data_IF_814028461948
#
_entry.id   IF_814028461948
#
_cell.length_a   1.000
_cell.length_b   1.000
_cell.length_c   1.000
_cell.angle_alpha   90.00
_cell.angle_beta   90.00
_cell.angle_gamma   90.00
#
_symmetry.space_group_name_H-M   'P 1'
#
loop_
_entity.id
_entity.type
_entity.pdbx_description
1 polymer ?
#
# COMPACT_ATOMS: atom_id res chain seq x y z
N UNK A 1 10.22 -17.33 -7.23
CA UNK A 1 10.68 -16.11 -6.55
C UNK A 1 10.77 -16.39 -5.02
N UNK A 2 11.50 -17.20 -4.29
CA UNK A 2 11.66 -17.73 -3.31
C UNK A 2 11.49 -16.83 -1.98
N UNK A 3 10.45 -15.98 -1.40
CA UNK A 3 10.61 -14.92 -0.25
C UNK A 3 11.18 -15.72 0.58
N UNK A 4 12.13 -15.69 1.18
CA UNK A 4 12.56 -16.41 2.64
C UNK A 4 12.31 -15.22 3.79
N UNK A 5 11.02 -16.19 4.22
CA UNK A 5 10.81 -15.97 5.71
C UNK A 5 11.40 -16.65 7.03
N UNK A 6 12.28 -15.83 6.89
CA UNK A 6 12.63 -16.31 8.96
C UNK A 6 12.06 -15.77 9.75
N UNK A 7 11.63 -17.36 10.80
CA UNK A 7 10.91 -16.96 11.82
C UNK A 7 11.16 -16.32 13.21
N UNK A 8 9.84 -15.86 14.00
CA UNK A 8 9.69 -14.76 14.78
C UNK A 8 10.48 -14.82 16.05
N UNK A 9 11.30 -14.12 15.79
CA UNK A 9 11.87 -13.58 17.64
C UNK A 9 11.04 -12.56 17.70
N UNK A 10 10.36 -12.92 19.10
CA UNK A 10 10.14 -11.97 20.11
C UNK A 10 11.06 -11.10 20.26
N UNK A 11 10.55 -9.48 20.35
CA UNK A 11 11.32 -8.20 20.84
C UNK A 11 10.91 -7.21 20.28
N UNK A 12 10.22 -6.18 20.78
CA UNK A 12 9.29 -4.59 20.57
C UNK A 12 11.29 -4.48 20.43
N UNK A 13 11.54 -3.64 19.50
CA UNK A 13 13.17 -3.42 19.14
C UNK A 13 12.72 -2.00 18.79
N UNK A 14 12.94 -1.02 20.06
CA UNK A 14 13.19 0.55 19.82
C UNK A 14 14.22 0.41 18.33
N UNK A 15 13.02 1.55 17.34
CA UNK A 15 13.84 1.95 16.36
C UNK A 15 15.16 2.79 17.06
N UNK A 16 15.98 2.69 16.74
CA UNK A 16 17.46 3.07 16.79
C UNK A 16 18.51 2.37 16.53
N UNK A 17 18.71 2.22 15.01
CA UNK A 17 19.76 1.80 14.55
C UNK A 17 19.30 2.11 12.93
N UNK A 18 20.43 2.99 12.52
CA UNK A 18 20.18 4.10 11.23
C UNK A 18 20.87 2.33 10.44
N UNK A 19 19.91 1.66 9.60
CA UNK A 19 19.37 0.81 8.69
C UNK A 19 20.01 1.26 7.29
N UNK A 20 21.46 0.56 7.46
CA UNK A 20 22.14 1.18 6.20
C UNK A 20 21.64 0.80 4.61
N UNK A 21 19.83 -0.02 5.15
CA UNK A 21 19.66 -0.08 3.43
C UNK A 21 18.73 1.17 2.96
N UNK A 22 18.80 1.65 1.71
CA UNK A 22 18.28 2.83 1.02
C UNK A 22 16.47 2.39 1.18
N UNK A 23 16.12 4.00 1.72
CA UNK A 23 14.40 3.77 2.06
C UNK A 23 14.08 4.69 0.67
N UNK A 24 13.39 3.36 -0.41
CA UNK A 24 12.57 3.68 -1.55
C UNK A 24 11.08 4.38 -1.06
N UNK A 25 11.35 5.44 -2.58
CA UNK A 25 10.73 6.49 -2.40
C UNK A 25 10.37 6.57 -3.89
N UNK A 26 8.81 7.56 -4.32
CA UNK A 26 8.37 7.72 -5.68
C UNK A 26 7.73 9.47 -5.83
N UNK A 27 8.54 9.92 -6.51
CA UNK A 27 7.76 11.38 -6.63
C UNK A 27 6.66 11.28 -7.94
N UNK A 28 5.72 11.99 -8.15
CA UNK A 28 4.49 12.41 -8.99
C UNK A 28 4.47 13.60 -8.74
N UNK A 29 4.83 13.90 -10.10
CA UNK A 29 4.64 15.38 -10.53
C UNK A 29 2.86 15.56 -11.17
N UNK A 30 2.57 15.95 -10.39
CA UNK A 30 0.37 16.22 -10.35
C UNK A 30 0.10 17.13 -11.60
N UNK A 31 1.35 18.19 -12.07
CA UNK A 31 1.36 19.43 -12.99
C UNK A 31 1.26 18.27 -14.49
N UNK A 32 1.90 17.23 -14.69
CA UNK A 32 2.27 16.38 -15.63
C UNK A 32 1.61 14.84 -15.66
N UNK A 33 0.59 14.89 -14.35
CA UNK A 33 -0.16 13.71 -14.62
C UNK A 33 -1.16 14.04 -15.08
N UNK A 34 -1.46 12.85 -16.25
CA UNK A 34 -2.74 13.18 -17.49
C UNK A 34 -3.41 11.94 -16.89
N UNK A 35 -3.90 11.33 -16.20
CA UNK A 35 -4.69 10.39 -15.59
C UNK A 35 -4.64 8.93 -16.24
N UNK A 36 -3.72 8.60 -17.19
CA UNK A 36 -3.40 7.60 -17.95
C UNK A 36 -3.65 6.05 -17.45
N UNK A 37 -3.73 6.39 -15.77
CA UNK A 37 -3.81 4.74 -15.35
C UNK A 37 -3.19 3.69 -15.57
N UNK A 38 -1.53 4.36 -16.38
CA UNK A 38 -0.52 2.77 -16.91
C UNK A 38 0.59 2.82 -15.57
N UNK A 39 0.28 3.97 -14.59
CA UNK A 39 1.01 3.02 -13.07
C UNK A 39 0.49 2.47 -12.36
N UNK A 40 -0.93 2.31 -12.78
CA UNK A 40 -2.17 1.33 -11.75
C UNK A 40 -1.87 -0.24 -12.30
N UNK A 41 -2.11 0.22 -13.97
CA UNK A 41 -1.93 -1.50 -14.83
C UNK A 41 -0.31 -2.10 -14.93
N UNK A 42 0.98 -1.22 -14.47
CA UNK A 42 1.77 -1.68 -14.42
C UNK A 42 2.07 -2.04 -12.94
N UNK A 43 1.55 -1.96 -12.08
CA UNK A 43 1.64 -2.47 -10.53
C UNK A 43 0.64 -3.50 -10.54
N UNK A 44 -0.34 -3.72 -11.06
CA UNK A 44 -1.32 -4.90 -11.60
C UNK A 44 -0.69 -6.01 -12.20
N UNK A 45 0.13 -5.88 -13.19
CA UNK A 45 0.87 -6.64 -13.94
C UNK A 45 2.14 -7.08 -13.13
N UNK A 46 2.70 -5.89 -12.71
CA UNK A 46 3.68 -6.63 -12.31
C UNK A 46 3.94 -7.29 -10.63
N UNK A 47 2.67 -7.34 -10.06
CA UNK A 47 2.37 -8.31 -8.93
C UNK A 47 1.23 -9.40 -8.71
N UNK A 48 0.29 -9.55 -10.53
CA UNK A 48 -0.54 -10.30 -10.22
C UNK A 48 -1.59 -9.89 -9.80
N UNK A 49 -2.02 -9.15 -9.30
CA UNK A 49 -3.26 -8.49 -8.18
C UNK A 49 -4.38 -9.33 -8.93
N UNK A 50 -5.45 -9.77 -8.71
CA UNK A 50 -6.73 -10.71 -8.99
C UNK A 50 -7.67 -9.39 -9.52
N UNK A 51 -8.81 -9.50 -10.43
CA UNK A 51 -9.70 -8.97 -11.03
C UNK A 51 -10.36 -7.62 -9.55
N UNK A 52 -10.84 -5.98 -10.14
CA UNK A 52 -10.95 -5.94 -8.76
C UNK A 52 -10.03 -4.98 -7.95
N UNK A 53 -8.99 -5.86 -7.73
CA UNK A 53 -7.74 -5.42 -6.42
C UNK A 53 -6.96 -4.64 -7.32
N UNK A 54 -6.56 -3.57 -6.51
CA UNK A 54 -5.58 -2.86 -7.07
C UNK A 54 -4.66 -2.00 -6.30
N UNK A 55 -3.16 -2.17 -5.88
CA UNK A 55 -2.85 -0.94 -4.73
C UNK A 55 -2.31 -0.04 -5.27
N UNK A 56 -2.50 0.35 -6.45
CA UNK A 56 -2.37 1.99 -6.63
C UNK A 56 -3.26 2.48 -7.61
N UNK A 57 -3.90 3.37 -7.49
CA UNK A 57 -5.48 3.98 -8.07
C UNK A 57 -4.86 5.52 -8.23
N UNK A 58 -5.58 5.65 -9.51
CA UNK A 58 -5.31 7.44 -9.62
C UNK A 58 -6.83 7.71 -9.48
N UNK A 59 -7.02 8.45 -8.56
CA UNK A 59 -7.63 9.50 -8.31
C UNK A 59 -8.22 10.87 -9.59
N UNK A 60 -9.73 10.60 -9.77
CA UNK A 60 -9.93 11.89 -10.81
C UNK A 60 -10.86 12.99 -10.02
N UNK A 61 -10.35 13.74 -9.62
CA UNK A 61 -10.59 14.99 -8.64
C UNK A 61 -10.99 15.95 -9.67
N UNK A 62 -12.40 16.18 -9.55
CA UNK A 62 -12.80 17.89 -10.33
C UNK A 62 -13.48 19.18 -9.65
N UNK A 63 -13.00 19.83 -9.77
CA UNK A 63 -12.81 21.21 -8.78
C UNK A 63 -13.70 22.18 -9.62
N UNK A 64 -14.38 23.25 -8.76
CA UNK A 64 -14.65 24.59 -9.64
C UNK A 64 -16.41 24.04 -10.31
N UNK A 65 -16.68 25.10 -10.50
CA UNK A 65 -18.19 25.32 -11.72
C UNK A 65 -17.73 26.01 -13.29
N UNK A 66 -18.70 25.29 -13.59
CA UNK A 66 -18.30 25.26 -15.34
C UNK A 66 -19.10 26.85 -15.62
N UNK A 67 -18.27 27.62 -15.74
CA UNK A 67 -16.92 27.40 -17.32
C UNK A 67 -15.69 26.59 -16.44
N UNK A 68 -15.62 27.41 -14.85
CA UNK A 68 -14.14 27.52 -14.75
C UNK A 68 -13.98 26.02 -14.15
N UNK A 69 -13.26 25.30 -14.50
CA UNK A 69 -13.54 23.49 -14.16
C UNK A 69 -12.19 22.95 -14.00
N UNK A 70 -11.38 22.91 -13.14
CA UNK A 70 -10.23 21.95 -12.73
C UNK A 70 -9.85 20.72 -12.15
N UNK A 71 -9.54 20.38 -13.33
CA UNK A 71 -9.30 18.96 -12.89
C UNK A 71 -7.53 18.27 -12.23
N UNK A 72 -7.67 17.33 -11.23
CA UNK A 72 -6.83 16.90 -10.97
C UNK A 72 -6.07 15.34 -10.71
N UNK A 73 -5.43 14.69 -11.19
CA UNK A 73 -5.19 13.56 -11.14
C UNK A 73 -3.93 12.95 -10.07
N UNK A 74 -4.87 12.20 -8.87
CA UNK A 74 -4.28 12.27 -7.73
C UNK A 74 -3.52 10.60 -7.80
N UNK A 75 -2.54 10.34 -7.84
CA UNK A 75 -2.07 8.88 -7.61
C UNK A 75 -2.20 8.25 -6.32
N UNK A 76 -2.61 7.58 -5.77
CA UNK A 76 -3.14 7.12 -4.28
C UNK A 76 -2.35 5.57 -4.12
N UNK A 77 -1.44 5.35 -3.09
CA UNK A 77 -1.15 3.94 -2.92
C UNK A 77 -0.45 3.59 -1.05
N UNK A 78 0.09 2.63 -0.56
CA UNK A 78 0.61 2.52 0.44
C UNK A 78 1.94 3.43 0.55
N UNK A 79 1.55 4.39 1.60
CA UNK A 79 2.58 5.24 2.05
C UNK A 79 4.04 4.82 2.81
N UNK A 80 3.32 3.34 3.04
CA UNK A 80 5.14 3.02 4.19
C UNK A 80 5.40 3.59 5.16
N UNK A 81 4.45 3.95 5.99
CA UNK A 81 4.69 5.17 7.03
C UNK A 81 5.61 4.68 8.22
N UNK A 82 6.24 5.78 8.79
CA UNK A 82 7.13 5.27 9.62
C UNK A 82 6.78 4.44 10.83
N UNK A 83 5.65 5.40 11.33
CA UNK A 83 4.73 5.17 12.49
C UNK A 83 3.16 4.22 11.56
N UNK A 84 3.15 3.10 11.35
CA UNK A 84 2.19 2.00 10.66
C UNK A 84 1.05 1.62 11.76
N UNK A 85 -0.04 2.58 11.51
CA UNK A 85 -0.72 1.89 12.31
C UNK A 85 -1.75 0.76 12.10
N UNK A 86 -1.64 0.45 10.75
CA UNK A 86 -1.93 -1.17 10.30
C UNK A 86 -1.23 -2.31 10.62
N UNK A 87 -0.23 -2.33 11.44
CA UNK A 87 0.75 -2.94 11.95
C UNK A 87 0.52 -3.43 13.51
N UNK A 88 0.34 -2.62 13.92
CA UNK A 88 0.07 -3.11 15.97
C UNK A 88 -2.02 -3.45 15.47
N UNK A 89 -2.26 -3.38 14.59
CA UNK A 89 -3.83 -3.75 14.90
C UNK A 89 -3.88 -5.36 14.23
N UNK A 90 -3.04 -5.78 13.58
CA UNK A 90 -2.99 -7.43 12.95
C UNK A 90 -2.49 -8.09 14.16
N UNK A 91 -3.94 -9.11 14.67
CA UNK A 91 -3.90 -9.76 15.37
C UNK A 91 -2.70 -11.34 15.24
N UNK A 92 -2.71 -11.34 13.99
CA UNK A 92 -1.89 -12.67 13.29
C UNK A 92 -0.28 -11.98 13.67
N UNK A 93 0.07 -10.45 13.48
CA UNK A 93 1.49 -10.02 12.56
C UNK A 93 1.11 -9.95 11.50
N UNK A 94 0.47 -10.83 10.67
CA UNK A 94 0.85 -10.53 8.97
C UNK A 94 1.27 -9.55 8.42
N UNK A 95 0.86 -8.07 9.16
CA UNK A 95 1.04 -7.03 8.84
C UNK A 95 2.54 -6.81 9.52
N UNK A 96 3.33 -6.27 8.88
CA UNK A 96 4.76 -6.37 9.01
C UNK A 96 5.58 -4.96 8.57
N UNK A 97 6.15 -4.17 9.50
CA UNK A 97 7.48 -3.17 8.55
C UNK A 97 8.42 -3.80 8.42
N UNK A 98 9.42 -3.70 7.81
CA UNK A 98 10.67 -4.50 7.24
C UNK A 98 11.63 -3.50 7.51
N UNK A 99 13.12 -3.47 7.91
CA UNK A 99 14.19 -2.70 8.45
C UNK A 99 14.27 -1.31 7.27
N UNK A 100 13.93 -1.75 6.04
CA UNK A 100 13.91 -0.97 4.84
C UNK A 100 13.12 -0.12 5.07
N UNK A 101 12.10 0.58 5.84
CA UNK A 101 10.86 0.89 6.24
C UNK A 101 9.47 0.36 5.55
N UNK A 102 9.52 -0.78 4.53
CA UNK A 102 8.42 -1.17 3.64
C UNK A 102 7.75 -1.74 4.73
N UNK A 103 6.31 -1.64 4.33
CA UNK A 103 5.23 -2.25 5.49
C UNK A 103 4.92 -3.51 3.73
N UNK A 104 4.99 -4.36 4.69
CA UNK A 104 4.28 -6.02 3.78
C UNK A 104 3.42 -6.59 4.24
N UNK A 105 2.90 -7.45 4.06
CA UNK A 105 1.79 -8.64 4.20
C UNK A 105 2.50 -10.00 4.06
N UNK A 106 2.36 -10.38 4.81
CA UNK A 106 2.28 -12.55 5.28
C UNK A 106 0.67 -12.51 4.70
N UNK A 107 0.75 -13.45 3.27
CA UNK A 107 -0.40 -13.59 2.92
C UNK A 107 -0.79 -15.23 3.83
N UNK A 108 0.08 -15.80 3.99
CA UNK A 108 -0.17 -17.18 4.76
C UNK A 108 -0.75 -17.29 6.29
N UNK A 109 -0.40 -16.60 6.93
CA UNK A 109 -0.75 -15.82 8.47
C UNK A 109 -1.99 -15.14 8.19
N UNK A 110 -2.29 -14.41 7.37
CA UNK A 110 -3.91 -13.82 7.00
C UNK A 110 -5.00 -14.11 7.03
N UNK A 111 -5.35 -13.61 8.00
CA UNK A 111 -7.19 -14.26 8.48
C UNK A 111 -8.05 -13.78 8.04
N UNK A 112 -7.58 -12.59 6.55
CA UNK A 112 -8.86 -11.58 6.41
C UNK A 112 -9.92 -10.58 7.04
N UNK A 113 -9.42 -10.38 8.35
CA UNK A 113 -9.98 -9.78 9.44
C UNK A 113 -10.38 -8.23 9.25
N UNK A 114 -9.77 -7.51 8.29
CA UNK A 114 -9.66 -6.12 7.37
C UNK A 114 -9.43 -5.11 8.55
N UNK A 115 -8.81 -5.35 10.09
CA UNK A 115 -8.59 -4.70 10.73
C UNK A 115 -7.24 -3.44 10.06
N UNK A 116 -6.92 -4.22 9.51
CA UNK A 116 -5.57 -3.13 9.01
C UNK A 116 -5.97 -2.44 7.90
N UNK A 117 -6.99 -2.68 7.27
CA UNK A 117 -8.15 -1.71 6.35
C UNK A 117 -8.53 -0.67 6.92
N UNK A 118 -9.68 -0.99 7.96
CA UNK A 118 -9.78 0.13 8.78
C UNK A 118 -9.28 0.88 9.41
N UNK A 119 -7.94 0.95 9.71
CA UNK A 119 -6.50 1.48 10.44
C UNK A 119 -5.86 2.31 9.91
N UNK A 120 -6.34 2.22 8.00
CA UNK A 120 -5.53 2.53 7.52
C UNK A 120 -5.96 3.97 6.90
N UNK A 121 -5.04 5.33 7.07
CA UNK A 121 -6.38 6.65 6.99
C UNK A 121 -6.20 7.11 5.25
N UNK A 122 -5.08 6.16 4.63
CA UNK A 122 -5.34 6.47 2.87
C UNK A 122 -6.00 5.43 2.25
N UNK A 123 -7.08 4.27 3.07
CA UNK A 123 -7.39 2.99 1.83
C UNK A 123 -6.67 2.10 1.20
N UNK A 124 -5.41 2.22 1.67
CA UNK A 124 -4.24 1.74 1.12
C UNK A 124 -4.43 -0.05 0.71
N UNK A 125 -5.42 -0.14 1.88
CA UNK A 125 -5.79 -1.77 1.78
C UNK A 125 -6.88 -2.66 1.47
N UNK A 126 -6.91 -3.41 0.87
CA UNK A 126 -7.56 -3.74 -0.34
C UNK A 126 -8.25 -5.31 0.51
N UNK A 127 -9.08 -6.15 0.49
CA UNK A 127 -9.61 -7.39 1.17
C UNK A 127 -10.20 -7.71 0.01
N UNK A 128 -9.09 -9.19 -0.55
CA UNK A 128 -9.40 -9.67 -1.39
C UNK A 128 -10.79 -11.00 -1.03
N UNK A 129 -12.06 -10.68 -1.78
CA UNK A 129 -13.01 -11.44 -1.56
C UNK A 129 -12.81 -13.05 -2.89
N UNK A 130 -12.79 -13.88 -2.71
CA UNK A 130 -13.09 -14.97 -3.65
C UNK A 130 -14.61 -14.60 -3.93
N UNK A 131 -14.86 -13.90 -5.43
CA UNK A 131 -15.62 -14.20 -6.12
C UNK A 131 -15.72 -15.51 -6.88
N UNK A 132 -16.35 -16.14 -6.98
CA UNK A 132 -16.45 -17.78 -6.62
C UNK A 132 -17.21 -17.40 -8.30
N UNK A 133 -16.57 -17.51 -9.54
CA UNK A 133 -16.85 -17.31 -10.54
C UNK A 133 -17.13 -19.07 -11.62
#
# INVERSE_FOLDING_TARGET
MTTNWTTPGTAAASVTAASAAPRWGMTIDLNRCVGCQTCTIACKHSNDTTPGVQWRKVLDIETGTFPDVERLFLVVGCQHCADAPCVPVCPTGATRQRADGLVTMNYDICIGCASCAVACPYQARTSVHETEG
#
